data_IF_114825188324
#
_entry.id   IF_114825188324
#
_cell.length_a   1.000
_cell.length_b   1.000
_cell.length_c   1.000
_cell.angle_alpha   90.00
_cell.angle_beta   90.00
_cell.angle_gamma   90.00
#
_symmetry.space_group_name_H-M   'P 1'
#
loop_
_entity.id
_entity.type
_entity.pdbx_description
1 polymer ?
#
# COMPACT_ATOMS: atom_id res chain seq x y z
N UNK A 1 33.60 -13.15 10.00
CA UNK A 1 33.79 -11.34 10.18
C UNK A 1 32.61 -11.03 11.08
N UNK A 2 33.10 -10.34 12.09
CA UNK A 2 32.17 -9.61 12.80
C UNK A 2 31.99 -8.52 12.18
N UNK A 3 30.87 -7.92 11.55
CA UNK A 3 30.31 -6.68 11.28
C UNK A 3 30.76 -5.75 12.34
N UNK A 4 30.63 -4.23 11.74
CA UNK A 4 30.34 -3.68 12.56
C UNK A 4 29.27 -2.97 13.31
N UNK A 5 28.71 -2.27 14.30
CA UNK A 5 26.98 -2.38 14.79
C UNK A 5 26.00 -1.83 13.85
N UNK A 6 26.39 -0.67 13.34
CA UNK A 6 25.89 0.27 12.03
C UNK A 6 25.91 -0.97 10.88
N UNK A 7 27.03 -1.93 10.28
CA UNK A 7 26.44 -2.24 9.40
C UNK A 7 25.70 -3.39 9.37
N UNK A 8 25.46 -4.07 10.64
CA UNK A 8 24.50 -4.92 11.14
C UNK A 8 23.33 -4.61 11.42
N UNK A 9 22.61 -3.41 11.45
CA UNK A 9 21.66 -2.83 12.08
C UNK A 9 21.10 -2.64 10.35
N UNK A 10 21.84 -1.97 9.85
CA UNK A 10 21.61 -1.64 8.33
C UNK A 10 21.28 -2.92 7.54
N UNK A 11 22.00 -3.87 7.83
CA UNK A 11 21.73 -5.36 6.89
C UNK A 11 19.91 -5.65 7.76
N UNK A 12 20.00 -5.54 8.76
CA UNK A 12 18.42 -6.28 9.58
C UNK A 12 17.58 -5.16 9.06
N UNK A 13 17.96 -3.70 9.32
CA UNK A 13 17.01 -2.89 8.45
C UNK A 13 16.00 -3.51 7.38
N UNK A 14 17.45 -3.50 6.21
CA UNK A 14 16.45 -4.10 5.11
C UNK A 14 15.74 -5.69 4.74
N UNK A 15 16.20 -6.54 5.80
CA UNK A 15 15.38 -7.64 5.69
C UNK A 15 13.75 -7.46 6.05
N UNK A 16 13.60 -6.26 6.66
CA UNK A 16 11.88 -6.04 6.58
C UNK A 16 11.42 -5.79 5.16
N UNK A 17 12.25 -5.27 4.20
CA UNK A 17 11.28 -5.49 2.81
C UNK A 17 11.24 -6.62 2.16
N UNK A 18 9.99 -7.12 1.58
CA UNK A 18 9.35 -8.15 1.08
C UNK A 18 10.47 -8.73 -0.36
N UNK A 19 10.49 -9.93 0.15
CA UNK A 19 11.33 -10.40 -0.91
C UNK A 19 13.04 -10.50 -0.59
N UNK A 20 13.63 -9.60 0.45
CA UNK A 20 14.72 -9.76 0.57
C UNK A 20 15.46 -10.08 1.93
N UNK A 21 16.12 -11.14 1.49
CA UNK A 21 16.74 -12.01 2.78
C UNK A 21 18.03 -11.23 2.86
N UNK A 22 19.02 -12.37 4.42
CA UNK A 22 19.97 -12.10 4.82
C UNK A 22 21.12 -11.90 3.46
N UNK A 23 21.30 -12.70 2.67
CA UNK A 23 22.53 -12.67 1.71
C UNK A 23 21.90 -11.34 0.57
N UNK A 24 20.81 -10.78 0.65
CA UNK A 24 20.54 -9.75 -0.87
C UNK A 24 20.35 -8.51 0.25
N UNK A 25 20.28 -8.24 1.30
CA UNK A 25 20.33 -7.17 2.36
C UNK A 25 21.91 -7.05 2.67
N UNK A 26 22.90 -8.55 2.56
CA UNK A 26 24.24 -7.89 3.28
C UNK A 26 24.58 -7.07 1.88
N UNK A 27 24.25 -7.68 0.89
CA UNK A 27 24.88 -7.25 -0.65
C UNK A 27 24.04 -5.71 -0.90
N UNK A 28 23.07 -5.63 -0.36
CA UNK A 28 23.02 -4.17 -0.95
C UNK A 28 23.40 -3.06 0.40
N UNK A 29 23.60 -3.57 1.76
CA UNK A 29 24.09 -2.60 2.68
C UNK A 29 25.51 -2.65 1.66
N UNK A 30 26.10 -3.25 1.51
CA UNK A 30 27.99 -3.03 1.20
C UNK A 30 27.70 -2.12 0.19
N UNK A 31 27.33 -2.47 -1.21
CA UNK A 31 26.90 -1.17 -1.87
C UNK A 31 26.54 0.09 -1.91
N UNK A 32 25.45 0.27 -0.43
CA UNK A 32 25.06 1.91 -0.48
C UNK A 32 26.44 2.15 -0.23
N UNK A 33 26.77 1.27 1.00
CA UNK A 33 28.19 2.18 1.85
C UNK A 33 29.50 2.28 0.76
N UNK A 34 29.87 1.54 -0.06
CA UNK A 34 30.66 1.53 -1.03
C UNK A 34 30.88 2.75 -2.15
N UNK A 35 29.75 2.64 -3.14
CA UNK A 35 29.99 3.46 -4.04
C UNK A 35 28.16 4.39 -4.14
N UNK A 36 27.52 3.88 -2.95
CA UNK A 36 25.74 4.08 -3.62
C UNK A 36 25.51 5.22 -2.54
N UNK A 37 26.76 6.22 -1.76
CA UNK A 37 26.32 6.66 -0.77
C UNK A 37 25.12 8.04 -1.01
N UNK A 38 24.93 8.58 -1.87
CA UNK A 38 24.03 9.57 -2.47
C UNK A 38 22.27 8.81 -2.56
N UNK A 39 22.67 8.05 -3.04
CA UNK A 39 21.47 6.92 -3.20
C UNK A 39 20.99 6.60 -1.52
N UNK A 40 21.94 5.95 -0.96
CA UNK A 40 21.87 5.95 0.28
C UNK A 40 20.80 6.88 1.26
N UNK A 41 21.86 7.98 0.79
CA UNK A 41 21.18 9.52 1.37
C UNK A 41 19.60 9.83 0.99
N UNK A 42 19.62 9.57 0.08
CA UNK A 42 18.23 9.78 -0.92
C UNK A 42 16.83 9.10 -0.36
N UNK A 43 17.34 8.20 -0.17
CA UNK A 43 16.43 6.61 0.03
C UNK A 43 15.64 6.90 1.58
N UNK A 44 16.99 7.45 2.26
CA UNK A 44 16.38 7.58 3.63
C UNK A 44 15.35 8.74 3.74
N UNK A 45 16.11 9.79 2.75
CA UNK A 45 14.93 10.96 3.45
C UNK A 45 13.58 10.79 2.32
N UNK A 46 13.46 9.56 1.28
CA UNK A 46 12.43 9.58 0.79
C UNK A 46 11.59 8.41 1.90
N UNK A 47 12.13 7.38 2.32
CA UNK A 47 11.29 6.73 3.42
C UNK A 47 10.60 7.55 4.61
N UNK A 48 11.49 8.63 5.19
CA UNK A 48 11.08 9.26 6.38
C UNK A 48 10.57 10.36 6.07
N UNK A 49 9.79 10.81 4.92
CA UNK A 49 8.98 11.85 4.25
C UNK A 49 7.81 11.17 4.00
N UNK A 50 7.72 9.70 3.24
CA UNK A 50 6.94 8.99 3.02
C UNK A 50 5.95 8.76 4.33
N UNK A 51 6.96 7.75 5.65
CA UNK A 51 6.32 7.37 6.16
C UNK A 51 5.55 8.44 7.34
N UNK A 52 5.76 10.14 7.37
CA UNK A 52 5.57 11.00 7.79
C UNK A 52 4.04 11.64 6.59
N UNK A 53 4.04 11.58 5.69
CA UNK A 53 3.00 12.11 4.93
C UNK A 53 2.14 11.28 4.26
N UNK A 54 2.40 9.94 4.11
CA UNK A 54 1.26 9.06 3.18
C UNK A 54 0.56 8.60 4.16
N UNK A 55 -0.92 8.71 4.21
CA UNK A 55 -2.01 8.41 4.64
C UNK A 55 -2.74 7.03 3.80
N UNK A 56 -4.28 6.95 4.39
CA UNK A 56 -5.52 6.67 3.97
C UNK A 56 -6.41 7.16 3.43
N UNK A 57 -6.42 7.16 2.43
CA UNK A 57 -7.55 7.88 1.59
C UNK A 57 -8.78 7.95 2.91
N UNK A 58 -9.28 9.00 3.26
CA UNK A 58 -10.39 8.83 4.37
C UNK A 58 -12.20 7.90 3.54
N UNK A 59 -12.06 7.70 2.28
CA UNK A 59 -13.40 7.18 1.94
C UNK A 59 -12.68 5.81 1.33
N UNK A 60 -11.56 5.50 -0.09
CA UNK A 60 -11.17 4.11 -0.28
C UNK A 60 -10.57 3.81 0.36
N UNK A 61 -9.73 4.35 1.49
CA UNK A 61 -8.72 3.78 2.54
C UNK A 61 -6.99 3.68 1.25
N UNK A 62 -7.29 4.18 -0.36
CA UNK A 62 -6.03 3.92 -1.08
C UNK A 62 -4.83 4.75 -0.61
N UNK A 63 -3.51 4.61 -0.74
CA UNK A 63 -2.50 5.82 -0.10
C UNK A 63 -2.50 7.18 -0.81
N UNK A 64 -2.44 8.40 -0.34
CA UNK A 64 -2.78 9.54 -0.54
C UNK A 64 -1.93 9.85 0.39
N UNK A 65 -1.66 11.40 0.23
CA UNK A 65 -0.97 12.42 1.02
C UNK A 65 -2.07 13.79 1.65
N UNK A 66 -3.19 13.26 1.07
CA UNK A 66 -4.47 14.48 0.93
C UNK A 66 -5.54 13.47 1.86
N UNK A 67 -6.49 13.94 2.05
CA UNK A 67 -8.01 13.37 3.18
C UNK A 67 -8.81 12.57 2.14
N UNK A 68 -8.66 12.75 0.25
CA UNK A 68 -8.91 12.21 -0.32
C UNK A 68 -8.28 11.52 -1.55
N UNK A 69 -7.82 10.68 -2.13
CA UNK A 69 -6.69 10.36 -3.00
C UNK A 69 -7.87 10.92 -4.26
N UNK A 70 -6.70 11.17 -5.39
CA UNK A 70 -7.27 11.59 -6.77
C UNK A 70 -7.91 11.43 -7.37
N UNK A 71 -8.70 10.10 -7.26
CA UNK A 71 -9.43 8.96 -7.80
C UNK A 71 -11.19 9.66 -6.92
N UNK A 72 -10.65 9.60 -5.69
CA UNK A 72 -11.81 9.73 -5.02
C UNK A 72 -12.44 11.41 -5.11
N UNK A 73 -11.52 12.11 -5.35
CA UNK A 73 -12.13 13.23 -5.33
C UNK A 73 -12.29 13.93 -6.97
N UNK A 74 -11.69 12.95 -7.84
CA UNK A 74 -11.96 13.29 -9.23
C UNK A 74 -13.56 12.96 -9.65
N UNK A 75 -13.97 14.49 -10.43
CA UNK A 75 -15.79 14.53 -10.45
C UNK A 75 -16.26 13.72 -11.75
N UNK A 76 -15.33 13.16 -12.71
CA UNK A 76 -15.38 12.61 -13.87
C UNK A 76 -15.70 10.49 -13.34
N UNK A 77 -15.30 10.55 -12.03
CA UNK A 77 -15.25 9.18 -11.82
C UNK A 77 -16.99 8.86 -11.66
N UNK A 78 -17.79 7.54 -12.02
CA UNK A 78 -19.36 6.88 -11.32
C UNK A 78 -18.86 6.46 -10.34
N UNK A 79 -19.71 6.91 -9.55
CA UNK A 79 -19.96 7.02 -8.16
C UNK A 79 -20.86 6.10 -7.59
N UNK A 80 -21.29 5.39 -8.86
CA UNK A 80 -22.30 4.33 -8.95
C UNK A 80 -21.80 3.20 -8.91
N UNK A 81 -20.43 3.03 -9.26
CA UNK A 81 -19.50 1.93 -9.41
C UNK A 81 -18.51 2.03 -8.52
N UNK A 82 -18.46 0.95 -7.81
CA UNK A 82 -17.05 0.59 -6.72
C UNK A 82 -16.64 -1.10 -6.42
N UNK A 83 -15.42 -0.90 -6.68
CA UNK A 83 -14.36 -2.21 -7.06
C UNK A 83 -13.47 -2.32 -6.02
N UNK A 84 -13.81 -3.23 -5.01
CA UNK A 84 -13.41 -3.45 -3.85
C UNK A 84 -12.08 -4.60 -3.87
N UNK A 85 -10.96 -4.28 -4.00
CA UNK A 85 -10.12 -4.63 -4.03
C UNK A 85 -9.03 -5.13 -2.46
N UNK A 86 -7.72 -5.92 -2.96
CA UNK A 86 -6.77 -6.44 -1.70
C UNK A 86 -6.02 -5.27 -0.81
N UNK A 87 -5.48 -4.83 -1.94
CA UNK A 87 -4.24 -3.65 -1.67
C UNK A 87 -3.98 -2.98 -2.35
N UNK A 88 -3.26 -1.55 -2.64
CA UNK A 88 -3.27 -0.73 -3.25
C UNK A 88 -2.34 -1.02 -4.77
N UNK A 89 -1.78 -1.65 -4.50
CA UNK A 89 -1.38 -2.59 -5.40
C UNK A 89 -2.48 -3.07 -6.87
N UNK A 90 -3.51 -3.36 -6.25
CA UNK A 90 -4.82 -4.00 -7.52
C UNK A 90 -5.55 -2.63 -8.06
N UNK A 91 -5.49 -1.57 -7.24
CA UNK A 91 -6.18 -0.42 -7.83
C UNK A 91 -4.97 -0.38 -9.13
N UNK A 92 -3.31 0.02 -8.97
CA UNK A 92 -2.85 0.39 -9.59
C UNK A 92 -2.75 -0.89 -10.93
N UNK A 93 -2.73 -1.93 -10.52
CA UNK A 93 -3.44 -2.99 -12.05
C UNK A 93 -4.54 -2.65 -12.83
N UNK A 94 -5.76 -2.28 -11.98
CA UNK A 94 -6.69 -2.06 -12.52
C UNK A 94 -6.73 -0.71 -13.28
N UNK A 95 -6.05 0.36 -12.81
CA UNK A 95 -5.98 1.73 -13.75
C UNK A 95 -5.45 1.67 -14.68
N UNK A 96 -4.19 1.09 -14.81
CA UNK A 96 -3.25 0.57 -16.10
C UNK A 96 -3.96 -0.18 -17.05
N UNK A 97 -5.08 -1.13 -16.95
CA UNK A 97 -6.13 -0.99 -17.99
C UNK A 97 -6.57 -0.10 -18.96
N UNK A 98 -6.67 1.19 -18.34
CA UNK A 98 -7.40 2.70 -18.84
C UNK A 98 -9.71 1.94 -18.95
N UNK A 99 -9.88 0.65 -18.75
CA UNK A 99 -10.99 0.40 -18.57
C UNK A 99 -11.90 0.49 -17.73
N UNK A 100 -11.45 0.90 -16.76
CA UNK A 100 -12.92 0.74 -15.36
C UNK A 100 -12.56 2.33 -14.96
N UNK A 101 -14.04 2.97 -14.73
CA UNK A 101 -14.05 4.64 -14.28
C UNK A 101 -14.77 4.54 -13.00
N UNK A 102 -15.29 3.81 -12.27
CA UNK A 102 -15.65 3.52 -11.48
C UNK A 102 -14.94 4.08 -9.68
N UNK A 103 -15.39 4.43 -9.09
CA UNK A 103 -13.95 4.29 -7.64
C UNK A 103 -13.92 3.15 -7.09
N UNK A 104 -12.73 2.87 -6.27
CA UNK A 104 -12.31 2.06 -5.51
C UNK A 104 -12.88 1.89 -3.96
N UNK A 105 -12.37 0.93 -3.33
CA UNK A 105 -12.47 0.19 -2.14
C UNK A 105 -11.00 -0.54 -1.72
N UNK A 106 -10.07 -0.18 -0.77
CA UNK A 106 -8.80 -0.90 -0.58
C UNK A 106 -9.31 -1.78 0.97
N UNK A 107 -9.12 -2.77 1.24
CA UNK A 107 -9.37 -4.13 2.23
C UNK A 107 -8.36 -3.46 3.37
N UNK A 108 -7.00 -3.49 2.28
CA UNK A 108 -6.30 -3.97 3.11
C UNK A 108 -5.51 -5.24 3.26
N UNK A 109 -5.52 -6.12 2.62
CA UNK A 109 -5.30 -7.82 2.95
C UNK A 109 -6.88 -8.74 2.56
N UNK A 110 -6.64 -9.72 2.98
CA UNK A 110 -7.95 -10.71 3.13
C UNK A 110 -8.12 -11.35 4.34
N UNK A 111 -9.10 -11.73 4.52
CA UNK A 111 -9.80 -12.73 5.47
C UNK A 111 -8.34 -13.97 5.89
N UNK A 112 -7.73 -14.43 6.96
CA UNK A 112 -6.86 -15.37 7.19
C UNK A 112 -7.65 -15.49 9.14
N UNK A 113 -8.72 -16.63 9.16
CA UNK A 113 -8.21 -17.30 10.42
C UNK A 113 -7.57 -18.01 10.95
N UNK A 114 -6.43 -18.33 10.43
CA UNK A 114 -5.02 -18.44 11.04
C UNK A 114 -4.31 -17.78 11.58
N UNK A 115 -4.02 -16.43 10.70
CA UNK A 115 -3.31 -15.07 11.22
C UNK A 115 -4.59 -14.03 12.13
N UNK A 116 -5.87 -14.76 12.57
CA UNK A 116 -6.31 -13.99 13.20
C UNK A 116 -7.16 -12.65 12.54
N UNK A 117 -7.15 -12.26 11.33
CA UNK A 117 -7.53 -11.27 10.48
C UNK A 117 -8.86 -11.72 10.26
N UNK A 118 -9.71 -11.05 10.81
CA UNK A 118 -11.31 -10.57 9.98
C UNK A 118 -11.57 -9.94 9.57
N UNK A 119 -12.87 -9.51 9.54
CA UNK A 119 -13.86 -8.20 8.64
C UNK A 119 -13.28 -6.94 9.23
N UNK A 120 -13.39 -6.96 11.13
CA UNK A 120 -12.87 -5.65 11.56
C UNK A 120 -11.83 -5.05 10.44
N UNK A 121 -10.27 -5.53 10.73
CA UNK A 121 -9.07 -5.89 10.32
C UNK A 121 -9.34 -5.10 8.53
N UNK A 122 -9.94 -5.97 7.84
CA UNK A 122 -10.08 -5.19 6.52
C UNK A 122 -10.80 -4.03 6.70
N UNK A 123 -11.73 -3.39 7.34
CA UNK A 123 -12.38 -2.05 7.11
C UNK A 123 -13.76 -2.24 6.57
N UNK A 124 -13.97 -3.82 6.98
CA UNK A 124 -15.88 -3.85 6.25
C UNK A 124 -16.38 -2.78 6.67
N UNK A 125 -16.79 -2.30 7.84
CA UNK A 125 -17.67 -1.06 8.27
C UNK A 125 -17.60 0.10 7.91
N UNK A 126 -16.35 0.34 7.20
CA UNK A 126 -16.58 1.38 6.29
C UNK A 126 -16.81 1.02 4.92
N UNK A 127 -16.22 -0.06 4.42
CA UNK A 127 -17.15 -0.45 2.88
C UNK A 127 -18.62 -0.10 3.45
N UNK A 128 -19.50 -1.07 4.26
CA UNK A 128 -20.81 -0.88 4.65
C UNK A 128 -21.48 0.48 4.72
N UNK A 129 -20.49 1.49 5.42
CA UNK A 129 -21.01 2.88 5.53
C UNK A 129 -20.63 3.30 4.30
N UNK A 130 -20.26 3.27 3.51
CA UNK A 130 -20.30 3.93 1.78
C UNK A 130 -21.07 3.34 0.78
N UNK A 131 -21.50 1.70 1.17
CA UNK A 131 -22.62 1.21 0.03
C UNK A 131 -23.99 2.10 0.70
N UNK A 132 -24.17 2.03 2.80
CA UNK A 132 -25.69 2.63 3.12
C UNK A 132 -25.89 4.47 2.69
N UNK A 133 -24.83 5.12 2.16
CA UNK A 133 -24.93 6.17 1.35
C UNK A 133 -26.06 6.02 0.29
N UNK A 134 -26.19 4.96 -0.51
CA UNK A 134 -26.99 4.45 -1.69
C UNK A 134 -26.87 5.38 -2.95
N UNK A 135 -25.44 5.29 -2.93
CA UNK A 135 -25.21 6.07 -4.26
C UNK A 135 -24.32 4.59 -5.44
N UNK A 136 -24.12 3.24 -4.61
CA UNK A 136 -23.67 2.81 -5.23
C UNK A 136 -24.56 1.83 -6.15
N UNK A 137 -24.55 1.15 -7.12
CA UNK A 137 -25.50 0.75 -7.83
C UNK A 137 -24.95 -0.69 -8.18
N UNK A 138 -23.75 -1.19 -8.17
CA UNK A 138 -22.62 -2.33 -8.30
C UNK A 138 -22.07 -2.16 -7.58
N UNK A 139 -21.19 -3.11 -6.74
CA UNK A 139 -20.43 -3.43 -6.70
C UNK A 139 -19.47 -4.42 -6.73
N UNK A 140 -18.40 -5.21 -7.09
CA UNK A 140 -17.44 -5.62 -7.85
C UNK A 140 -16.01 -6.20 -6.49
N UNK A 141 -16.28 -7.12 -6.86
CA UNK A 141 -15.23 -7.64 -5.97
C UNK A 141 -14.47 -8.19 -6.90
N UNK A 142 -13.19 -7.60 -6.87
CA UNK A 142 -12.15 -7.60 -7.10
C UNK A 142 -10.60 -8.15 -6.40
N UNK A 143 -11.15 -9.45 -5.24
CA UNK A 143 -9.98 -10.04 -4.62
C UNK A 143 -9.02 -11.05 -5.48
N UNK A 144 -8.20 -11.19 -4.41
CA UNK A 144 -7.45 -12.36 -5.43
C UNK A 144 -8.18 -14.46 -5.17
N UNK A 145 -7.87 -14.80 -5.69
CA UNK A 145 -8.51 -16.45 -6.09
C UNK A 145 -7.96 -17.52 -4.86
#
# INVERSE_FOLDING_TARGET
>A
MKHSPQLARLIDALRALPGVGPKSAQRMAFHLLQDGRPGARALAEALDAALESVARCRRCRMLTEGELCAICAAPQRDAALLCAVESPADVVAIEASGSYRGRYFVLMGHLSPLDGIGPEQLGVRELEAILAEGQVRELILATNS
#
